data_IF_311594817423
#
_entry.id   IF_311594817423
#
_cell.length_a   1.000
_cell.length_b   1.000
_cell.length_c   1.000
_cell.angle_alpha   90.00
_cell.angle_beta   90.00
_cell.angle_gamma   90.00
#
_symmetry.space_group_name_H-M   'P 1'
#
loop_
_entity.id
_entity.type
_entity.pdbx_description
1 polymer ?
#
# COMPACT_ATOMS: atom_id res chain seq x y z
N UNK A 1 31.36 -51.43 35.86
CA UNK A 1 30.43 -50.73 35.60
C UNK A 1 30.50 -49.51 34.90
N UNK A 2 30.29 -49.53 33.94
CA UNK A 2 31.01 -47.69 33.22
C UNK A 2 30.46 -46.75 33.47
N UNK A 3 30.45 -45.44 33.95
CA UNK A 3 29.68 -44.46 34.10
C UNK A 3 29.28 -43.72 32.50
N UNK A 4 28.04 -43.64 32.28
CA UNK A 4 28.00 -42.87 31.22
C UNK A 4 27.65 -41.44 31.52
N UNK A 5 28.31 -40.67 31.20
CA UNK A 5 28.01 -39.13 31.20
C UNK A 5 27.30 -38.70 29.75
N UNK A 6 26.25 -38.53 29.95
CA UNK A 6 25.42 -37.63 28.78
C UNK A 6 25.63 -36.39 28.61
N UNK A 7 26.48 -35.70 27.68
CA UNK A 7 26.83 -34.46 27.35
C UNK A 7 25.08 -33.90 26.75
N UNK A 8 24.42 -33.26 27.41
CA UNK A 8 23.70 -32.58 26.70
C UNK A 8 24.56 -31.06 26.06
N UNK A 9 24.21 -31.53 24.44
CA UNK A 9 25.03 -30.20 23.41
C UNK A 9 23.79 -29.19 23.28
N UNK A 10 23.53 -28.87 23.78
CA UNK A 10 22.77 -27.74 23.20
C UNK A 10 23.23 -26.92 22.02
N UNK A 11 22.81 -27.17 20.98
CA UNK A 11 23.04 -26.15 20.07
C UNK A 11 22.23 -25.18 19.88
N UNK A 12 22.90 -23.87 19.75
CA UNK A 12 22.52 -22.94 19.75
C UNK A 12 22.18 -22.76 18.20
N UNK A 13 20.64 -22.32 18.43
CA UNK A 13 19.90 -22.29 17.69
C UNK A 13 20.44 -20.88 17.07
N UNK A 14 21.03 -20.69 16.11
CA UNK A 14 20.91 -19.44 15.30
C UNK A 14 20.18 -18.98 14.79
N UNK A 15 19.13 -18.31 15.28
CA UNK A 15 18.74 -17.63 14.51
C UNK A 15 18.44 -16.96 13.75
N UNK A 16 19.35 -17.04 12.27
CA UNK A 16 19.50 -15.49 11.25
C UNK A 16 17.92 -14.89 11.66
N UNK A 17 18.23 -13.72 11.74
CA UNK A 17 17.17 -12.97 11.58
C UNK A 17 17.23 -12.88 9.88
N UNK A 18 16.18 -13.13 9.43
CA UNK A 18 16.08 -12.95 8.17
C UNK A 18 15.73 -11.78 7.83
N UNK A 19 16.79 -11.08 7.10
CA UNK A 19 16.19 -9.55 6.30
C UNK A 19 15.72 -9.82 5.77
N UNK A 20 14.61 -8.42 5.75
CA UNK A 20 13.78 -8.73 4.61
C UNK A 20 14.27 -8.39 3.41
N UNK A 21 13.66 -8.90 2.17
CA UNK A 21 14.13 -8.81 0.81
C UNK A 21 13.45 -7.76 0.23
N UNK A 22 13.84 -6.65 -0.25
CA UNK A 22 13.75 -5.26 -0.57
C UNK A 22 14.13 -5.29 -1.94
N UNK A 23 13.56 -5.19 -2.89
CA UNK A 23 14.45 -5.23 -4.46
C UNK A 23 14.29 -3.45 -4.97
N UNK A 24 14.40 -2.74 -4.12
CA UNK A 24 14.57 -1.54 -4.16
C UNK A 24 15.93 -0.61 -4.15
N UNK A 25 16.47 0.63 -4.48
CA UNK A 25 17.40 1.22 -4.73
C UNK A 25 17.22 2.51 -3.67
N UNK A 26 17.50 3.07 -2.96
CA UNK A 26 17.44 4.15 -2.18
C UNK A 26 18.60 5.54 -2.94
N UNK A 27 18.17 6.41 -3.27
CA UNK A 27 18.48 6.97 -4.03
C UNK A 27 18.44 8.65 -3.90
N UNK A 28 19.21 9.55 -4.27
CA UNK A 28 19.49 10.68 -3.59
C UNK A 28 18.04 11.46 -4.04
N UNK A 29 17.82 11.96 -2.90
CA UNK A 29 16.67 13.13 -2.78
C UNK A 29 16.38 13.99 -4.82
N UNK A 30 15.24 13.65 -5.39
CA UNK A 30 15.30 14.63 -6.81
C UNK A 30 14.84 15.90 -6.65
N UNK A 31 14.51 16.20 -5.27
CA UNK A 31 13.39 17.19 -5.35
C UNK A 31 14.43 18.72 -4.56
N UNK A 32 14.32 19.81 -5.24
CA UNK A 32 15.24 20.54 -5.19
C UNK A 32 13.97 21.77 -4.27
N UNK A 33 13.47 21.81 -3.69
CA UNK A 33 12.80 22.87 -3.29
C UNK A 33 12.76 22.81 -1.49
N UNK A 34 12.04 23.93 -1.11
CA UNK A 34 12.05 24.19 0.61
C UNK A 34 11.89 22.55 1.48
N UNK A 35 10.49 22.95 0.89
CA UNK A 35 9.98 21.71 1.89
C UNK A 35 10.27 20.55 1.73
N UNK A 36 11.45 20.15 0.83
CA UNK A 36 12.17 18.39 0.52
C UNK A 36 13.82 18.64 1.09
N UNK A 37 14.26 20.11 1.26
CA UNK A 37 15.49 20.14 1.53
C UNK A 37 15.86 19.59 2.59
N UNK A 38 15.12 19.07 3.56
CA UNK A 38 15.40 18.02 5.21
C UNK A 38 15.85 16.80 4.57
N UNK A 39 15.63 15.92 3.60
CA UNK A 39 15.58 15.03 2.81
C UNK A 39 16.45 14.71 1.98
N UNK A 40 17.81 13.05 2.56
CA UNK A 40 18.86 13.39 1.82
C UNK A 40 18.25 11.75 1.11
N UNK A 41 17.64 10.96 1.00
CA UNK A 41 17.01 9.75 0.83
C UNK A 41 15.89 9.77 -0.10
N UNK A 42 15.46 9.13 -1.40
CA UNK A 42 14.34 8.71 -1.91
C UNK A 42 13.96 7.43 -2.49
N UNK A 43 13.53 6.90 -2.77
CA UNK A 43 12.85 5.85 -3.01
C UNK A 43 11.40 5.87 -4.37
N UNK A 44 11.42 5.42 -4.87
CA UNK A 44 9.88 5.88 -6.44
C UNK A 44 9.75 4.33 -5.89
N UNK A 45 8.04 4.25 -5.52
CA UNK A 45 7.46 2.98 -5.50
C UNK A 45 6.49 3.20 -6.42
N UNK A 46 6.68 2.19 -7.71
CA UNK A 46 6.38 1.62 -8.71
C UNK A 46 5.42 2.84 -9.63
N UNK A 47 6.56 4.44 -9.65
CA UNK A 47 6.62 5.02 -10.35
C UNK A 47 5.15 5.76 -9.98
N UNK A 48 4.29 5.70 -9.06
CA UNK A 48 3.41 6.56 -8.12
C UNK A 48 2.74 6.98 -6.65
N UNK A 49 4.15 6.33 -5.95
CA UNK A 49 4.08 6.62 -4.59
C UNK A 49 5.73 7.11 -3.95
N UNK A 50 5.85 8.24 -3.51
CA UNK A 50 7.11 8.27 -3.03
C UNK A 50 7.54 8.36 -1.27
N UNK A 51 8.89 7.37 -1.20
CA UNK A 51 9.41 7.78 -0.03
C UNK A 51 10.40 9.18 0.00
N UNK A 52 10.54 9.51 1.07
CA UNK A 52 11.40 10.71 1.36
C UNK A 52 11.79 10.31 2.49
N UNK A 53 12.96 10.95 2.97
CA UNK A 53 13.84 10.57 4.48
C UNK A 53 14.82 11.71 4.60
N UNK A 54 15.12 11.60 5.96
CA UNK A 54 16.20 12.60 6.56
C UNK A 54 17.58 11.42 6.25
N UNK A 55 18.67 11.90 6.60
CA UNK A 55 19.67 11.06 6.40
C UNK A 55 20.28 10.61 8.17
N UNK A 56 19.38 10.47 8.86
CA UNK A 56 19.52 9.78 10.22
C UNK A 56 18.93 8.55 9.90
N UNK A 57 17.67 8.51 9.48
CA UNK A 57 16.94 7.19 9.38
C UNK A 57 17.44 6.17 8.12
N UNK A 58 17.47 4.75 8.97
CA UNK A 58 18.33 3.36 8.22
C UNK A 58 17.74 3.03 6.89
N UNK A 59 18.70 2.91 5.74
CA UNK A 59 18.47 2.60 4.47
C UNK A 59 17.25 1.43 4.99
N UNK A 60 17.80 0.68 5.69
CA UNK A 60 16.51 -0.47 5.91
C UNK A 60 15.12 0.24 6.19
N UNK A 61 15.06 1.11 7.11
CA UNK A 61 13.75 1.51 7.54
C UNK A 61 12.98 2.12 6.11
N UNK A 62 14.13 2.99 5.47
CA UNK A 62 13.72 3.65 4.10
C UNK A 62 13.47 2.54 3.21
N UNK A 63 13.76 1.20 3.03
CA UNK A 63 13.13 0.32 2.37
C UNK A 63 11.99 -0.48 2.50
N UNK A 64 12.04 -0.92 4.07
CA UNK A 64 10.71 -1.66 4.70
C UNK A 64 9.67 -0.58 4.14
N UNK A 65 9.62 0.58 4.40
CA UNK A 65 8.37 1.50 3.86
C UNK A 65 8.33 1.75 2.97
N UNK A 66 9.44 1.82 2.14
CA UNK A 66 9.11 1.63 0.12
C UNK A 66 8.70 0.20 0.03
N UNK A 67 9.13 -1.02 0.05
CA UNK A 67 7.94 -2.41 0.31
C UNK A 67 6.51 -2.59 0.39
N UNK A 68 6.10 -1.79 2.15
CA UNK A 68 5.14 -2.18 2.83
C UNK A 68 4.26 -0.74 1.83
N UNK A 69 4.52 -0.02 1.16
CA UNK A 69 4.03 1.10 0.00
C UNK A 69 3.60 -0.14 -1.17
N UNK A 70 4.39 -0.84 -1.97
CA UNK A 70 4.49 -1.61 -3.00
C UNK A 70 3.63 -3.06 -2.53
N UNK A 71 3.70 -3.21 -1.62
CA UNK A 71 3.12 -4.50 -1.04
C UNK A 71 1.36 -3.90 -0.93
N UNK A 72 0.67 -3.09 -0.63
CA UNK A 72 -0.22 -2.41 -0.39
C UNK A 72 -0.82 -2.39 -1.67
N UNK A 73 0.25 -1.48 -2.64
CA UNK A 73 -0.53 -1.27 -3.87
C UNK A 73 -0.55 -2.19 -4.71
N UNK A 74 0.41 -3.02 -4.97
CA UNK A 74 0.51 -4.72 -5.50
C UNK A 74 0.29 -5.82 -4.47
N UNK A 75 -0.64 -5.85 -4.34
CA UNK A 75 -1.30 -6.68 -3.57
C UNK A 75 -0.90 -8.28 -3.56
N UNK A 76 -0.44 -8.63 -4.59
CA UNK A 76 -0.24 -9.83 -5.64
C UNK A 76 1.06 -10.30 -5.60
N UNK A 77 2.08 -8.78 -5.81
CA UNK A 77 3.68 -9.00 -5.52
C UNK A 77 4.21 -9.04 -7.72
N UNK A 78 3.36 -8.63 -8.32
CA UNK A 78 3.28 -8.77 -9.44
C UNK A 78 4.07 -8.21 -10.51
N UNK A 79 4.70 -6.81 -9.44
CA UNK A 79 5.30 -5.86 -10.17
C UNK A 79 4.49 -4.83 -10.52
N UNK A 80 2.66 -4.81 -10.74
CA UNK A 80 1.94 -3.73 -11.13
C UNK A 80 1.21 -3.59 -10.32
N UNK A 81 0.72 -2.24 -10.57
CA UNK A 81 -0.22 -1.63 -9.19
C UNK A 81 -2.08 -1.83 -9.73
N UNK A 82 -2.41 -2.73 -8.86
CA UNK A 82 -3.39 -3.61 -8.35
C UNK A 82 -4.70 -2.34 -9.27
N UNK A 83 -5.05 -1.29 -8.97
CA UNK A 83 -5.94 0.04 -9.23
C UNK A 83 -5.21 0.80 -10.01
N UNK A 84 -5.42 1.00 -11.27
CA UNK A 84 -4.71 1.84 -12.47
C UNK A 84 -5.43 3.37 -11.96
N UNK A 85 -6.54 3.17 -11.92
CA UNK A 85 -7.10 4.44 -11.20
C UNK A 85 -6.47 5.38 -9.76
N UNK A 86 -6.30 3.96 -8.78
CA UNK A 86 -5.60 4.92 -7.72
C UNK A 86 -3.97 4.99 -8.27
N UNK A 87 -2.94 4.54 -8.89
CA UNK A 87 -2.12 4.50 -9.79
C UNK A 87 -1.69 6.02 -10.15
N UNK A 88 -3.00 6.12 -11.16
CA UNK A 88 -3.10 7.45 -11.62
C UNK A 88 -3.82 9.03 -10.71
N UNK A 89 -3.99 8.61 -9.54
CA UNK A 89 -4.51 9.80 -8.92
C UNK A 89 -3.28 9.88 -7.60
N UNK A 90 -2.87 8.77 -7.23
CA UNK A 90 -1.68 9.05 -6.58
C UNK A 90 -0.49 9.52 -7.30
N UNK A 91 -0.43 9.43 -8.49
CA UNK A 91 0.57 9.93 -9.45
C UNK A 91 -0.06 11.72 -9.77
N UNK A 92 -1.07 11.88 -10.07
CA UNK A 92 -1.90 13.15 -9.95
C UNK A 92 -1.45 14.16 -8.79
N UNK A 93 -1.64 13.33 -7.23
CA UNK A 93 -1.22 14.24 -6.40
C UNK A 93 -0.06 14.10 -5.72
N UNK A 94 0.66 13.53 -6.53
CA UNK A 94 2.26 13.29 -6.13
C UNK A 94 2.46 12.53 -4.93
N UNK A 95 1.54 11.60 -4.69
CA UNK A 95 2.16 11.41 -2.97
C UNK A 95 2.87 10.37 -2.81
N UNK A 96 2.96 10.79 -1.47
CA UNK A 96 4.54 10.94 -0.86
C UNK A 96 4.16 10.24 0.76
N UNK A 97 4.91 8.89 1.21
CA UNK A 97 5.32 9.30 2.84
C UNK A 97 6.63 9.49 3.43
N UNK A 98 6.61 10.89 3.93
CA UNK A 98 7.94 11.36 4.79
C UNK A 98 8.19 10.61 5.83
N UNK A 99 9.52 10.55 5.98
CA UNK A 99 10.28 9.99 7.43
C UNK A 99 10.81 10.69 8.03
N UNK A 100 10.53 11.08 9.14
CA UNK A 100 11.29 12.67 10.17
C UNK A 100 11.74 11.38 11.22
N UNK A 101 12.79 11.75 11.65
CA UNK A 101 13.38 11.36 12.94
C UNK A 101 12.25 11.25 13.83
N UNK A 102 12.28 12.19 14.20
CA UNK A 102 11.16 12.44 15.20
C UNK A 102 9.92 13.66 15.29
N UNK A 103 8.43 13.63 16.01
CA UNK A 103 7.98 14.62 15.73
C UNK A 103 8.42 16.15 16.30
N UNK A 104 8.00 16.95 15.39
CA UNK A 104 8.21 18.27 15.95
C UNK A 104 10.18 18.80 15.38
N UNK A 105 10.93 17.86 14.95
CA UNK A 105 12.34 17.90 14.25
C UNK A 105 11.96 19.15 13.38
N UNK A 106 13.50 19.52 12.68
CA UNK A 106 13.66 20.44 11.89
C UNK A 106 13.46 20.18 10.63
N UNK A 107 13.70 19.35 10.06
CA UNK A 107 12.89 18.44 8.72
C UNK A 107 11.75 18.64 8.61
N UNK A 108 10.76 18.24 9.69
CA UNK A 108 9.49 18.13 9.88
C UNK A 108 8.88 19.80 9.87
N UNK A 109 9.42 20.35 10.69
CA UNK A 109 8.83 21.61 10.74
C UNK A 109 9.20 22.67 9.22
N UNK A 110 10.12 22.05 8.94
CA UNK A 110 10.80 23.01 7.62
C UNK A 110 9.60 22.32 5.81
N UNK A 111 8.94 21.06 6.14
CA UNK A 111 8.42 20.54 5.11
C UNK A 111 7.13 20.80 5.56
N UNK A 112 6.47 20.76 6.76
CA UNK A 112 4.93 21.27 7.25
C UNK A 112 4.80 23.29 6.58
N UNK A 113 5.80 23.75 7.09
CA UNK A 113 5.90 25.15 6.82
C UNK A 113 6.12 25.65 5.33
N UNK A 114 6.74 24.60 4.21
CA UNK A 114 6.31 24.96 3.54
C UNK A 114 6.13 23.80 2.06
N UNK A 115 5.52 22.59 2.28
CA UNK A 115 4.61 21.58 1.50
C UNK A 115 3.09 22.50 1.10
N UNK A 116 2.94 22.53 0.35
CA UNK A 116 1.52 23.10 -0.29
C UNK A 116 1.08 22.02 -1.42
N UNK A 117 1.11 20.74 -1.34
CA UNK A 117 0.70 19.69 -1.62
C UNK A 117 -0.31 19.01 -1.33
N UNK A 118 -0.35 18.04 -2.06
CA UNK A 118 -2.18 17.27 -1.29
C UNK A 118 -1.70 15.83 -1.31
N UNK A 119 -0.27 15.09 -1.22
CA UNK A 119 0.13 13.51 -1.70
C UNK A 119 0.21 13.22 -0.15
N UNK A 120 -0.01 14.02 1.06
CA UNK A 120 0.83 13.36 2.37
C UNK A 120 -0.94 13.52 2.98
N UNK A 121 -0.90 12.57 3.34
CA UNK A 121 -2.39 12.54 4.72
C UNK A 121 -1.63 11.97 6.12
N UNK A 122 -0.51 11.16 6.51
CA UNK A 122 0.37 10.59 7.51
C UNK A 122 1.94 10.78 7.29
N UNK A 123 2.76 10.94 8.18
CA UNK A 123 4.07 10.70 8.17
C UNK A 123 4.67 9.86 9.60
N UNK A 124 5.67 9.43 9.19
CA UNK A 124 6.42 7.91 9.66
C UNK A 124 7.86 8.64 10.75
N UNK A 125 7.25 8.47 11.80
CA UNK A 125 9.07 8.58 13.11
C UNK A 125 9.99 7.71 12.88
N UNK A 126 10.99 7.71 13.08
CA UNK A 126 12.04 6.52 13.29
C UNK A 126 12.29 5.73 14.21
N UNK A 127 11.13 6.18 15.53
CA UNK A 127 10.85 5.23 16.67
C UNK A 127 10.10 4.57 16.37
N UNK A 128 8.91 4.85 15.35
CA UNK A 128 7.96 4.08 14.78
C UNK A 128 8.16 2.66 13.96
N UNK A 129 8.81 2.13 13.34
CA UNK A 129 9.54 1.81 12.35
C UNK A 129 9.89 0.46 12.76
N UNK A 130 9.58 -0.23 12.45
CA UNK A 130 10.33 -2.19 13.12
C UNK A 130 10.45 -2.94 12.26
N UNK A 131 11.36 -2.98 10.69
CA UNK A 131 11.08 -4.01 10.09
C UNK A 131 11.16 -5.50 10.11
N UNK A 132 11.30 -5.55 11.96
CA UNK A 132 11.23 -7.06 12.43
C UNK A 132 10.14 -7.18 12.47
N UNK A 133 8.58 -6.64 12.82
CA UNK A 133 7.38 -6.77 12.80
C UNK A 133 6.33 -5.95 11.90
N UNK A 134 6.74 -6.52 10.72
CA UNK A 134 5.97 -5.66 9.38
C UNK A 134 4.55 -5.36 10.15
N UNK A 135 3.84 -3.97 10.84
CA UNK A 135 2.22 -3.58 10.87
C UNK A 135 2.10 -3.68 12.22
N UNK A 136 3.11 -4.79 12.70
CA UNK A 136 2.33 -5.33 14.05
C UNK A 136 2.39 -4.19 14.91
N UNK A 137 1.13 -4.12 15.52
CA UNK A 137 0.30 -2.81 16.22
C UNK A 137 1.21 -2.11 17.90
N UNK A 138 1.60 -1.28 17.65
CA UNK A 138 2.78 -0.85 19.09
C UNK A 138 3.92 -0.68 18.35
N UNK A 139 4.41 -1.88 17.45
CA UNK A 139 6.08 -1.74 17.24
C UNK A 139 6.24 -1.37 15.78
N UNK A 140 5.13 -1.03 14.95
CA UNK A 140 5.63 -0.91 13.25
C UNK A 140 4.41 -0.07 12.75
N UNK A 141 4.20 1.20 13.13
CA UNK A 141 3.53 2.11 12.48
C UNK A 141 3.52 2.14 10.97
N UNK A 142 4.28 1.76 9.95
CA UNK A 142 4.94 1.71 8.28
C UNK A 142 3.48 1.47 7.69
N UNK A 143 2.74 0.12 8.30
CA UNK A 143 1.70 -0.17 7.24
C UNK A 143 0.42 0.75 7.91
N UNK A 144 0.09 1.71 8.95
CA UNK A 144 -1.08 2.57 9.58
C UNK A 144 -0.54 3.65 8.69
N UNK A 145 0.41 4.16 8.33
CA UNK A 145 0.91 5.47 7.99
C UNK A 145 1.10 5.40 6.37
N UNK A 146 1.20 4.46 5.75
CA UNK A 146 1.57 4.35 4.22
C UNK A 146 -0.16 3.96 4.07
N UNK A 147 -0.95 3.29 4.56
CA UNK A 147 -2.55 3.11 3.96
C UNK A 147 -3.13 3.97 4.19
N UNK A 148 -2.79 4.76 5.60
CA UNK A 148 -3.69 6.28 5.71
C UNK A 148 -3.16 7.14 4.17
N UNK A 149 -1.96 6.88 3.51
CA UNK A 149 -1.93 7.89 2.84
C UNK A 149 -2.46 7.52 1.53
N UNK A 150 -2.17 6.13 1.23
CA UNK A 150 -3.01 5.51 0.08
C UNK A 150 -4.46 5.65 -0.31
N UNK A 151 -4.98 5.15 1.06
CA UNK A 151 -6.57 5.39 1.01
C UNK A 151 -7.10 6.83 0.83
N UNK A 152 -6.13 7.96 2.16
CA UNK A 152 -6.95 9.50 1.50
C UNK A 152 -6.45 9.72 0.26
N UNK A 153 -5.61 9.75 -0.43
CA UNK A 153 -4.89 10.68 -1.55
C UNK A 153 -5.60 9.47 -2.72
N UNK A 154 -5.90 8.31 -2.89
CA UNK A 154 -6.49 7.48 -3.84
C UNK A 154 -7.61 6.66 -3.41
N UNK A 155 -8.19 5.64 -2.46
CA UNK A 155 -9.53 5.73 -2.39
C UNK A 155 -10.48 6.46 -1.90
N UNK A 156 -10.27 8.02 -1.41
CA UNK A 156 -11.37 8.87 -1.20
C UNK A 156 -11.68 10.00 -2.01
N UNK A 157 -10.32 9.83 -3.16
CA UNK A 157 -10.58 10.80 -4.84
C UNK A 157 -11.61 9.57 -5.39
N UNK A 158 -11.00 8.66 -5.63
CA UNK A 158 -11.41 7.55 -7.02
C UNK A 158 -12.51 7.40 -6.68
N UNK A 159 -13.10 6.76 -5.80
CA UNK A 159 -14.20 6.00 -4.79
C UNK A 159 -14.99 7.15 -3.65
N UNK A 160 -15.80 8.32 -4.38
CA UNK A 160 -15.91 9.02 -3.23
C UNK A 160 -17.32 8.63 -3.17
N UNK A 161 -18.89 7.78 -3.82
CA UNK A 161 -19.66 7.39 -3.42
C UNK A 161 -19.18 6.01 -2.23
N UNK A 162 -18.24 5.49 -2.21
CA UNK A 162 -17.95 4.40 -1.57
C UNK A 162 -17.42 5.36 0.03
N UNK A 163 -16.32 6.34 -0.48
CA UNK A 163 -15.31 6.25 0.78
C UNK A 163 -14.98 8.31 1.16
N UNK A 164 -15.78 8.86 0.76
CA UNK A 164 -15.60 10.29 0.44
C UNK A 164 -16.09 10.82 2.21
N UNK A 165 -15.18 10.90 2.82
CA UNK A 165 -15.05 11.21 4.40
C UNK A 165 -15.77 12.43 5.20
N UNK A 166 -16.65 13.11 4.52
CA UNK A 166 -17.45 13.89 5.30
C UNK A 166 -18.75 13.54 5.55
N UNK A 167 -19.44 13.90 6.35
CA UNK A 167 -20.46 12.90 7.13
C UNK A 167 -21.73 13.21 5.88
N UNK A 168 -22.44 11.91 5.94
CA UNK A 168 -24.09 11.36 4.80
C UNK A 168 -23.47 12.19 3.48
N UNK A 169 -21.51 11.35 2.95
CA UNK A 169 -21.16 11.80 1.86
C UNK A 169 -21.17 10.57 0.85
N UNK A 170 -21.48 8.85 2.02
CA UNK A 170 -20.69 8.10 1.23
C UNK A 170 -21.22 6.84 1.71
N UNK A 171 -20.88 5.94 1.49
CA UNK A 171 -21.14 4.54 2.14
C UNK A 171 -20.45 3.97 3.63
N UNK A 172 -19.59 4.98 3.43
CA UNK A 172 -18.19 4.48 4.36
C UNK A 172 -18.65 5.30 5.64
N UNK A 173 -18.94 6.41 5.12
CA UNK A 173 -19.82 7.59 6.40
C UNK A 173 -21.17 6.73 6.72
N UNK A 174 -22.01 5.95 5.99
CA UNK A 174 -22.82 6.32 6.43
C UNK A 174 -22.94 4.19 7.50
N UNK A 175 -21.77 3.74 7.37
CA UNK A 175 -21.10 2.37 7.80
C UNK A 175 -20.10 3.21 9.29
N UNK A 176 -19.81 4.10 9.51
CA UNK A 176 -19.19 4.45 10.82
C UNK A 176 -19.82 5.35 11.67
N UNK A 177 -20.99 5.96 11.00
CA UNK A 177 -22.38 5.88 12.14
C UNK A 177 -22.56 5.31 12.65
N UNK A 178 -22.99 4.24 11.98
CA UNK A 178 -23.53 2.64 12.34
C UNK A 178 -22.63 2.71 13.56
N UNK A 179 -21.33 2.65 13.42
CA UNK A 179 -20.66 1.38 14.20
C UNK A 179 -19.80 2.11 15.47
N UNK A 180 -20.32 3.64 15.36
CA UNK A 180 -20.51 4.43 16.69
C UNK A 180 -21.56 4.70 17.46
N UNK A 181 -22.92 3.84 16.78
CA UNK A 181 -24.09 4.55 17.30
C UNK A 181 -24.33 5.37 17.32
N UNK A 182 -24.16 6.38 16.23
CA UNK A 182 -24.57 7.93 16.06
C UNK A 182 -23.88 8.56 15.25
N UNK A 183 -24.41 9.66 14.38
CA UNK A 183 -23.11 10.67 13.86
C UNK A 183 -22.53 11.71 14.72
N UNK A 184 -21.65 11.62 14.97
CA UNK A 184 -20.29 12.51 16.13
C UNK A 184 -19.43 12.72 15.06
N UNK A 185 -19.48 14.86 15.01
CA UNK A 185 -18.58 15.46 14.35
C UNK A 185 -17.43 15.35 14.81
N UNK A 186 -17.26 15.41 16.42
CA UNK A 186 -15.74 15.78 17.07
C UNK A 186 -15.93 14.09 17.87
N UNK A 187 -15.14 13.85 18.57
CA UNK A 187 -14.73 12.43 19.85
C UNK A 187 -15.97 13.37 20.69
N UNK A 188 -17.05 12.35 21.06
CA UNK A 188 -17.44 12.84 21.76
C UNK A 188 -17.09 12.22 23.22
N UNK A 189 -17.78 12.89 24.62
CA UNK A 189 -17.33 12.52 25.97
C UNK A 189 -17.69 10.56 26.05
N UNK A 190 -18.58 10.33 25.63
CA UNK A 190 -18.80 8.82 25.77
C UNK A 190 -19.78 8.55 24.98
N UNK A 191 -18.74 7.08 23.95
CA UNK A 191 -19.83 6.41 22.80
C UNK A 191 -21.23 5.88 23.44
N UNK A 192 -22.27 5.40 23.05
CA UNK A 192 -23.53 4.88 23.00
C UNK A 192 -23.11 3.37 23.10
N UNK A 193 -23.69 2.35 24.26
CA UNK A 193 -22.80 1.04 24.43
C UNK A 193 -22.87 0.14 23.84
N UNK A 194 -24.00 0.08 22.44
CA UNK A 194 -24.15 -0.49 21.29
C UNK A 194 -22.41 -0.16 20.25
N UNK A 195 -21.86 0.79 20.27
CA UNK A 195 -21.47 0.75 19.69
C UNK A 195 -19.61 -0.23 19.58
N UNK A 196 -19.12 -0.27 18.48
CA UNK A 196 -17.69 -0.69 18.74
C UNK A 196 -16.90 -0.12 17.89
N UNK A 197 -16.74 1.31 17.74
CA UNK A 197 -15.78 2.19 17.36
C UNK A 197 -15.88 3.25 18.13
N UNK A 198 -14.41 3.79 19.27
CA UNK A 198 -14.57 4.43 19.97
C UNK A 198 -13.10 5.14 20.35
N UNK A 199 -12.57 5.67 19.05
CA UNK A 199 -11.93 6.63 18.57
C UNK A 199 -11.20 7.88 19.78
N UNK A 200 -10.83 7.62 20.59
CA UNK A 200 -10.10 8.10 21.60
C UNK A 200 -9.77 9.69 21.72
N UNK A 201 -9.14 10.04 20.27
CA UNK A 201 -7.79 11.44 20.17
C UNK A 201 -9.29 12.46 20.00
N UNK A 202 -9.29 13.23 20.74
CA UNK A 202 -9.73 14.48 21.36
C UNK A 202 -9.67 15.34 20.06
N UNK A 203 -7.99 15.53 19.24
CA UNK A 203 -7.91 16.28 18.40
C UNK A 203 -8.90 16.18 17.11
N UNK A 204 -9.13 14.97 17.02
CA UNK A 204 -9.58 14.35 15.88
C UNK A 204 -11.25 14.78 15.34
N UNK A 205 -11.66 15.46 14.09
CA UNK A 205 -12.58 15.64 13.74
C UNK A 205 -13.60 14.56 12.92
N UNK A 206 -14.38 14.55 12.38
CA UNK A 206 -15.04 13.53 11.52
C UNK A 206 -14.47 12.81 10.52
N UNK A 207 -13.65 13.30 10.03
CA UNK A 207 -12.87 12.99 8.51
C UNK A 207 -11.61 12.31 9.10
N UNK A 208 -11.13 13.02 10.21
CA UNK A 208 -9.93 12.29 10.79
C UNK A 208 -10.54 10.56 11.32
N UNK A 209 -11.60 10.65 12.16
CA UNK A 209 -12.23 9.31 12.37
C UNK A 209 -12.19 8.41 11.32
N UNK A 210 -12.74 8.95 10.51
CA UNK A 210 -13.31 8.31 9.66
C UNK A 210 -11.65 7.51 8.40
N UNK A 211 -10.67 8.04 8.18
CA UNK A 211 -9.71 7.21 7.50
C UNK A 211 -9.26 6.28 8.56
N UNK A 212 -9.08 6.80 10.05
CA UNK A 212 -8.34 5.85 11.15
C UNK A 212 -10.16 4.57 11.16
N UNK A 213 -11.02 4.65 11.32
CA UNK A 213 -11.83 3.77 10.74
C UNK A 213 -11.56 2.45 9.68
N UNK A 214 -11.62 3.76 8.81
CA UNK A 214 -11.01 2.91 7.24
C UNK A 214 -9.71 1.83 7.23
N UNK A 215 -8.93 2.72 7.99
CA UNK A 215 -7.52 1.61 8.61
C UNK A 215 -8.16 0.42 9.54
N UNK A 216 -8.47 0.78 10.52
CA UNK A 216 -8.96 -0.25 11.64
C UNK A 216 -9.51 -1.56 10.57
N UNK A 217 -11.01 -1.32 10.20
CA UNK A 217 -11.18 -2.22 9.56
C UNK A 217 -10.23 -3.32 8.53
N UNK A 218 -9.52 -2.48 7.60
CA UNK A 218 -8.82 -3.15 6.55
C UNK A 218 -7.48 -3.94 7.81
N UNK A 219 -6.84 -3.54 8.37
CA UNK A 219 -6.25 -4.52 9.26
C UNK A 219 -6.53 -5.18 10.60
N UNK A 220 -7.69 -4.98 10.51
CA UNK A 220 -8.40 -6.59 10.77
C UNK A 220 -8.69 -7.54 9.99
N UNK A 221 -8.97 -7.10 8.97
CA UNK A 221 -9.20 -8.26 7.80
C UNK A 221 -8.13 -9.07 7.62
N UNK A 222 -7.02 -8.04 7.59
CA UNK A 222 -5.76 -8.64 7.18
C UNK A 222 -5.30 -9.34 7.96
N UNK A 223 -5.57 -9.30 9.21
CA UNK A 223 -4.86 -10.43 10.92
C UNK A 223 -3.97 -9.78 11.42
N UNK A 224 -3.77 -8.50 10.81
CA UNK A 224 -2.73 -7.88 11.47
C UNK A 224 -3.00 -7.49 12.85
N UNK A 225 -3.96 -7.13 13.71
CA UNK A 225 -4.61 -7.38 14.97
C UNK A 225 -4.73 -8.71 15.69
N UNK A 226 -4.65 -9.66 14.93
CA UNK A 226 -5.56 -10.95 15.29
C UNK A 226 -4.68 -11.82 16.52
N UNK A 227 -3.94 -10.97 17.16
CA UNK A 227 -3.38 -12.00 18.85
C UNK A 227 -4.29 -11.10 19.79
N UNK A 228 -3.95 -12.12 21.19
CA UNK A 228 -4.39 -11.40 22.51
C UNK A 228 -3.79 -10.42 23.08
N UNK A 229 -2.60 -10.21 22.90
CA UNK A 229 -1.95 -8.52 23.24
C UNK A 229 -2.49 -7.61 22.76
N UNK A 230 -2.57 -7.67 21.20
CA UNK A 230 -2.77 -6.54 20.33
C UNK A 230 -4.93 -6.46 21.11
N UNK A 231 -5.88 -6.90 20.45
CA UNK A 231 -6.84 -7.20 21.09
C UNK A 231 -7.05 -6.90 21.96
N UNK A 232 -6.87 -6.90 23.09
CA UNK A 232 -6.86 -6.61 24.43
C UNK A 232 -6.16 -5.17 24.40
N UNK A 233 -5.27 -5.21 23.94
CA UNK A 233 -4.98 -3.45 24.30
C UNK A 233 -5.53 -2.29 23.54
N UNK A 234 -6.34 -2.84 22.20
CA UNK A 234 -7.09 -1.89 21.55
C UNK A 234 -8.88 -1.71 21.75
N UNK A 235 -9.24 -2.78 22.75
CA UNK A 235 -10.26 -3.19 23.27
C UNK A 235 -11.40 -1.88 23.32
N UNK A 236 -10.55 -0.84 23.82
CA UNK A 236 -11.24 0.11 24.41
C UNK A 236 -11.70 1.20 22.98
N UNK A 237 -10.87 1.24 22.25
CA UNK A 237 -10.70 1.82 21.15
C UNK A 237 -11.82 1.15 20.04
N UNK A 238 -11.66 -0.16 19.82
CA UNK A 238 -12.17 -0.39 18.39
C UNK A 238 -11.87 -1.64 18.72
N UNK A 239 -13.50 -2.94 18.57
CA UNK A 239 -13.80 -3.61 18.81
C UNK A 239 -13.33 -5.29 18.12
N UNK A 240 -14.27 -5.39 16.50
CA UNK A 240 -13.87 -6.19 15.72
C UNK A 240 -12.15 -6.35 15.16
N UNK A 241 -10.97 -6.83 15.92
CA UNK A 241 -9.64 -6.90 15.97
C UNK A 241 -9.31 -8.35 14.47
N UNK A 242 -10.21 -8.82 14.09
CA UNK A 242 -9.87 -9.17 13.18
C UNK A 242 -11.10 -9.57 11.60
N UNK A 243 -11.03 -10.34 11.13
CA UNK A 243 -11.87 -10.68 10.42
C UNK A 243 -13.14 -11.33 10.70
N UNK A 244 -13.27 -12.19 10.96
CA UNK A 244 -14.12 -13.14 11.34
C UNK A 244 -15.00 -11.94 12.40
N UNK A 245 -14.56 -11.26 13.44
CA UNK A 245 -15.05 -10.33 14.34
C UNK A 245 -15.66 -9.34 13.23
N UNK A 246 -15.09 -8.43 12.65
CA UNK A 246 -15.43 -7.58 11.60
C UNK A 246 -16.48 -8.04 10.66
N UNK A 247 -16.51 -9.08 9.99
CA UNK A 247 -18.16 -9.76 9.28
C UNK A 247 -18.92 -10.06 10.33
N UNK A 248 -19.18 -10.16 11.29
CA UNK A 248 -20.08 -10.28 12.17
C UNK A 248 -20.46 -9.02 13.11
N UNK A 249 -19.44 -8.10 12.97
CA UNK A 249 -20.30 -6.54 13.81
C UNK A 249 -20.44 -5.64 12.86
N UNK A 250 -19.29 -6.02 11.62
CA UNK A 250 -19.27 -4.32 10.99
C UNK A 250 -19.89 -5.13 9.75
N UNK A 251 -20.79 -5.49 9.38
CA UNK A 251 -20.90 -5.73 8.18
C UNK A 251 -20.92 -5.30 6.99
N UNK A 252 -21.37 -3.80 7.66
CA UNK A 252 -21.48 -2.67 6.53
C UNK A 252 -20.00 -2.48 5.74
N UNK A 253 -18.89 -2.02 6.76
CA UNK A 253 -17.66 -2.05 6.57
C UNK A 253 -17.08 -2.60 6.00
N UNK A 254 -17.05 -4.34 6.29
CA UNK A 254 -16.84 -5.12 6.03
C UNK A 254 -17.16 -5.74 4.35
N UNK A 255 -18.09 -5.28 3.70
CA UNK A 255 -18.64 -5.48 2.57
C UNK A 255 -18.03 -4.46 1.77
N UNK A 256 -17.89 -3.28 1.80
CA UNK A 256 -17.32 -2.29 1.34
C UNK A 256 -15.25 -2.51 1.64
N UNK A 257 -14.78 -2.77 2.17
CA UNK A 257 -13.60 -3.56 2.06
C UNK A 257 -13.37 -4.79 1.21
N UNK A 258 -14.43 -5.39 1.54
CA UNK A 258 -14.19 -6.89 0.45
C UNK A 258 -14.78 -6.51 -0.37
N UNK A 259 -14.95 -5.65 -1.12
CA UNK A 259 -16.00 -5.29 -2.61
C UNK A 259 -14.43 -5.03 -3.40
N UNK A 260 -14.61 -6.12 -4.72
CA UNK A 260 -13.65 -6.59 -5.63
C UNK A 260 -13.09 -5.33 -6.54
N UNK A 261 -14.66 -3.98 -6.40
CA UNK A 261 -14.52 -3.29 -7.29
C UNK A 261 -13.65 -2.32 -6.85
N UNK A 262 -13.21 -1.91 -5.73
CA UNK A 262 -12.04 -0.96 -4.76
C UNK A 262 -10.93 -1.31 -4.75
N UNK A 263 -10.46 -2.54 -4.95
CA UNK A 263 -8.66 -3.03 -4.71
C UNK A 263 -8.26 -2.79 -3.69
N UNK A 264 -8.72 -2.50 -2.63
CA UNK A 264 -8.21 -2.41 -1.47
C UNK A 264 -7.26 -3.76 -0.90
N UNK A 265 -6.07 -3.85 -0.58
CA UNK A 265 -5.13 -4.53 -0.14
C UNK A 265 -6.06 -5.46 0.93
N UNK A 266 -5.82 -6.45 1.22
CA UNK A 266 -6.49 -8.02 1.50
C UNK A 266 -5.53 -8.53 2.70
N UNK A 267 -3.98 -8.80 1.71
CA UNK A 267 -3.55 -9.77 2.27
C UNK A 267 -1.78 -8.58 3.17
N UNK A 268 -1.83 -8.89 4.42
CA UNK A 268 -0.72 -8.22 5.25
C UNK A 268 0.14 -8.30 4.04
N UNK A 269 1.11 -6.96 4.73
CA UNK A 269 2.14 -6.63 4.19
C UNK A 269 3.12 -7.71 5.25
N UNK A 270 4.35 -8.35 4.71
CA UNK A 270 5.33 -8.57 5.15
C UNK A 270 6.77 -8.05 5.64
N UNK A 271 6.95 -6.67 4.54
CA UNK A 271 7.94 -6.52 3.98
C UNK A 271 9.36 -6.61 3.40
N UNK A 272 8.68 -7.63 2.71
CA UNK A 272 9.30 -8.41 1.34
C UNK A 272 9.20 -7.76 0.10
N UNK A 273 9.48 -7.21 -1.12
CA UNK A 273 9.39 -6.68 -1.97
C UNK A 273 10.23 -6.70 -3.08
N UNK A 274 9.96 -8.29 -3.88
CA UNK A 274 11.12 -8.35 -5.01
C UNK A 274 10.05 -9.00 -6.03
N UNK A 275 9.46 -8.40 -6.24
CA UNK A 275 8.54 -8.92 -8.03
C UNK A 275 9.35 -9.69 -8.89
N UNK A 276 9.59 -10.92 -8.51
CA UNK A 276 9.83 -11.45 -10.39
C UNK A 276 9.55 -10.64 -11.72
N UNK A 277 9.80 -10.05 -12.42
CA UNK A 277 9.75 -9.63 -13.63
C UNK A 277 9.57 -10.70 -14.30
N UNK A 278 8.15 -11.65 -13.77
CA UNK A 278 7.81 -12.63 -15.02
C UNK A 278 6.69 -12.18 -15.60
N UNK A 279 6.60 -11.27 -16.27
CA UNK A 279 5.85 -9.75 -16.80
C UNK A 279 6.96 -9.04 -17.88
N UNK A 280 7.89 -10.16 -17.95
CA UNK A 280 8.38 -9.89 -19.81
C UNK A 280 6.98 -11.00 -20.21
N UNK A 281 6.34 -10.51 -20.52
CA UNK A 281 5.67 -11.09 -21.38
C UNK A 281 6.30 -11.99 -22.65
N UNK A 282 6.05 -13.58 -21.94
CA UNK A 282 6.82 -13.59 -23.56
C UNK A 282 6.00 -13.41 -24.54
N UNK A 283 6.35 -13.03 -25.10
CA UNK A 283 5.59 -12.29 -26.97
C UNK A 283 5.90 -13.41 -27.16
N UNK A 284 5.06 -14.67 -26.91
CA UNK A 284 5.57 -15.66 -27.17
C UNK A 284 5.94 -16.37 -29.08
N UNK A 285 7.33 -16.83 -28.48
CA UNK A 285 8.10 -16.41 -29.91
C UNK A 285 8.00 -17.43 -30.70
N UNK A 286 6.80 -18.57 -30.27
CA UNK A 286 6.21 -18.65 -31.79
C UNK A 286 5.28 -17.66 -32.84
N UNK A 287 6.24 -17.01 -33.51
CA UNK A 287 5.36 -16.13 -34.16
C UNK A 287 5.41 -17.38 -35.67
N UNK A 288 3.82 -18.18 -35.61
CA UNK A 288 4.07 -18.85 -36.57
C UNK A 288 2.61 -17.95 -37.96
N UNK A 289 3.40 -17.52 -38.81
CA UNK A 289 2.72 -16.78 -40.10
C UNK A 289 1.27 -17.55 -40.32
N UNK A 290 0.16 -16.82 -40.09
CA UNK A 290 -0.82 -17.23 -40.70
C UNK A 290 -1.29 -16.66 -41.98
N UNK A 291 -0.69 -15.69 -42.32
CA UNK A 291 -1.36 -15.07 -43.56
C UNK A 291 -0.60 -13.75 -43.83
N UNK A 292 -0.41 -13.54 -45.31
CA UNK A 292 0.27 -12.04 -45.89
C UNK A 292 -0.80 -11.33 -46.62
N UNK A 293 -0.93 -9.98 -46.35
CA UNK A 293 -1.86 -9.36 -46.99
C UNK A 293 -1.47 -7.91 -47.71
N UNK A 294 -2.37 -7.44 -48.68
CA UNK A 294 -2.05 -5.98 -49.10
C UNK A 294 -2.53 -5.16 -48.40
N UNK A 295 -2.36 -4.06 -48.57
CA UNK A 295 -3.36 -2.78 -47.74
C UNK A 295 -4.53 -2.99 -48.07
N UNK A 296 -4.69 -3.58 -49.34
CA UNK A 296 -6.38 -3.31 -49.15
C UNK A 296 -7.19 -4.80 -48.73
N UNK A 297 -6.08 -5.68 -47.71
CA UNK A 297 -6.31 -6.79 -47.31
C UNK A 297 -6.86 -8.29 -47.91
N UNK A 298 -6.09 -8.15 -49.34
CA UNK A 298 -6.45 -9.32 -50.27
C UNK A 298 -4.80 -10.57 -49.72
N UNK A 299 -5.08 -11.47 -49.64
CA UNK A 299 -3.64 -12.24 -49.49
C UNK A 299 -3.02 -11.91 -50.79
N UNK A 300 -2.07 -11.72 -50.44
CA UNK A 300 -0.45 -11.85 -51.52
C UNK A 300 0.53 -12.40 -50.97
N UNK A 301 1.15 -12.74 -51.93
CA UNK A 301 2.58 -13.52 -51.94
C UNK A 301 3.92 -12.04 -51.78
N UNK A 302 4.82 -12.78 -50.86
CA UNK A 302 5.90 -12.01 -50.78
C UNK A 302 6.31 -11.15 -52.02
N UNK A 303 6.72 -9.74 -52.17
CA UNK A 303 6.55 -8.58 -53.21
C UNK A 303 7.68 -7.88 -52.92
N UNK A 304 8.54 -7.44 -53.75
CA UNK A 304 10.01 -6.26 -53.39
C UNK A 304 8.72 -5.27 -53.39
N UNK A 305 9.71 -3.73 -52.82
CA UNK A 305 9.14 -2.32 -52.91
C UNK A 305 7.74 -2.47 -52.38
N UNK A 306 7.10 -3.38 -52.25
CA UNK A 306 5.86 -3.10 -51.90
C UNK A 306 4.81 -3.34 -49.86
N UNK A 307 4.24 -2.74 -49.30
CA UNK A 307 3.92 -2.63 -48.16
C UNK A 307 3.19 -4.12 -48.32
N UNK A 308 3.53 -4.23 -47.25
CA UNK A 308 2.68 -5.94 -47.01
C UNK A 308 2.51 -6.00 -45.54
N UNK A 309 0.66 -6.71 -44.87
CA UNK A 309 0.82 -7.12 -43.51
C UNK A 309 1.07 -8.66 -43.19
N UNK A 310 1.66 -9.07 -42.26
CA UNK A 310 1.98 -10.29 -42.05
C UNK A 310 0.87 -10.72 -40.64
N UNK A 311 0.46 -11.59 -40.79
CA UNK A 311 -0.40 -11.77 -39.75
C UNK A 311 -0.36 -12.84 -39.07
N UNK A 312 -0.09 -13.24 -37.90
CA UNK A 312 0.51 -14.47 -37.06
C UNK A 312 -0.75 -14.55 -36.27
N UNK A 313 -0.39 -16.01 -36.09
CA UNK A 313 -1.51 -16.97 -35.10
C UNK A 313 -1.65 -16.14 -33.25
N UNK A 314 -0.70 -15.88 -32.80
CA UNK A 314 -0.72 -15.06 -31.97
C UNK A 314 -1.78 -14.12 -31.98
N UNK A 315 -2.46 -13.32 -32.94
CA UNK A 315 -2.98 -12.12 -33.66
C UNK A 315 -2.04 -10.76 -33.88
N UNK A 316 -0.98 -11.07 -33.44
CA UNK A 316 0.46 -9.74 -33.77
C UNK A 316 0.22 -9.87 -35.31
N UNK A 317 -0.14 -8.32 -36.22
CA UNK A 317 0.21 -8.12 -37.28
C UNK A 317 1.83 -7.08 -37.71
N UNK A 318 2.36 -7.22 -38.24
CA UNK A 318 3.62 -6.77 -38.77
C UNK A 318 3.63 -6.42 -40.69
N UNK A 319 3.67 -4.96 -40.53
CA UNK A 319 3.94 -4.49 -41.63
C UNK A 319 5.45 -4.94 -42.19
N UNK A 320 5.80 -5.26 -43.37
CA UNK A 320 6.54 -5.32 -43.79
C UNK A 320 6.92 -4.73 -45.05
N UNK A 321 8.47 -4.36 -45.73
CA UNK A 321 8.56 -3.60 -47.13
C UNK A 321 9.63 -4.62 -47.33
N UNK A 322 9.76 -5.63 -48.38
CA UNK A 322 11.16 -6.19 -48.46
C UNK A 322 11.46 -5.35 -49.64
N UNK A 323 12.70 -4.36 -49.22
CA UNK A 323 13.66 -3.69 -50.23
C UNK A 323 14.36 -4.66 -51.02
N UNK A 324 15.26 -4.31 -52.07
CA UNK A 324 16.20 -4.80 -52.90
C UNK A 324 17.27 -3.84 -52.61
#
# INVERSE_FOLDING_TARGET
>A
MKKLLLLLVAFPLLISAQQNTVCFTVDPNPNSTTAFSGFTKYVDVLGCFSIYAESTITDAKVLHAAAVAAELLDNNEDGIVDDPLIEVQLISESALMPIFFQDGNAAMNTFANNYNGNGVSAVLYNGEIDPTQTGHWGDDATVEEVIHTINHVGHTNVYPAAFSMQANSSLMSSAMDVARGGQFMSVPNNYPASAWYHYDDQTCDYECMMIEYMYWAIVSYMGILNDPQTAQGISDEWEPYNATLLQSMDILMYNLITGPQYKLPLLAPDGNYCPTTSSVSEMNTDKKLLKIVDVLGRESLPQNNTPLFHIYENGTVEKRIILE
#
